data_IF_840023801304
#
_entry.id   IF_840023801304
#
_cell.length_a   1.000
_cell.length_b   1.000
_cell.length_c   1.000
_cell.angle_alpha   90.00
_cell.angle_beta   90.00
_cell.angle_gamma   90.00
#
_symmetry.space_group_name_H-M   'P 1'
#
loop_
_entity.id
_entity.type
_entity.pdbx_description
1 polymer ?
#
# COMPACT_ATOMS: atom_id res chain seq x y z
N UNK A 1 45.63 18.62 -42.95
CA UNK A 1 44.34 19.58 -42.70
C UNK A 1 43.30 18.88 -42.23
N UNK A 2 43.63 18.36 -40.54
CA UNK A 2 42.06 17.41 -40.02
C UNK A 2 41.02 18.70 -39.38
N UNK A 3 39.98 18.82 -40.23
CA UNK A 3 38.87 19.60 -39.51
C UNK A 3 37.66 19.09 -40.35
N UNK A 4 36.90 17.72 -40.05
CA UNK A 4 35.39 17.93 -40.31
C UNK A 4 35.51 15.94 -40.07
N UNK A 5 35.47 15.35 -39.10
CA UNK A 5 35.00 14.56 -38.42
C UNK A 5 34.87 14.01 -36.64
N UNK A 6 33.80 15.08 -36.33
CA UNK A 6 32.90 15.17 -35.45
C UNK A 6 31.71 15.64 -35.44
N UNK A 7 30.62 15.00 -35.76
CA UNK A 7 29.38 15.41 -36.01
C UNK A 7 28.61 13.95 -35.67
N UNK A 8 29.24 13.00 -35.35
CA UNK A 8 28.87 11.62 -35.01
C UNK A 8 28.29 11.24 -33.96
N UNK A 9 27.35 10.85 -32.99
CA UNK A 9 26.99 9.81 -32.06
C UNK A 9 27.45 10.73 -30.37
N UNK A 10 26.54 11.50 -30.37
CA UNK A 10 25.84 11.66 -29.37
C UNK A 10 24.17 11.33 -28.74
N UNK A 11 23.63 10.96 -29.23
CA UNK A 11 22.27 9.75 -29.07
C UNK A 11 22.62 9.66 -28.25
N UNK A 12 23.19 9.39 -27.02
CA UNK A 12 23.39 8.72 -26.18
C UNK A 12 21.96 8.32 -25.34
N UNK A 13 21.00 7.14 -25.76
CA UNK A 13 20.13 6.71 -25.34
C UNK A 13 19.96 7.12 -23.61
N UNK A 14 18.90 7.90 -23.87
CA UNK A 14 18.38 8.54 -22.13
C UNK A 14 16.97 7.45 -22.67
N UNK A 15 17.33 6.03 -22.18
CA UNK A 15 16.44 5.14 -21.90
C UNK A 15 16.15 5.29 -20.41
N UNK A 16 14.86 6.83 -20.47
CA UNK A 16 14.48 6.64 -19.43
C UNK A 16 13.99 5.43 -18.59
N UNK A 17 14.34 4.93 -17.66
CA UNK A 17 14.21 3.61 -17.44
C UNK A 17 12.89 4.04 -16.14
N UNK A 18 12.03 4.23 -16.97
CA UNK A 18 10.43 4.39 -15.69
C UNK A 18 10.64 3.40 -14.95
N UNK A 19 11.72 3.56 -13.99
CA UNK A 19 11.41 2.07 -12.76
C UNK A 19 9.87 2.09 -12.53
N UNK A 20 9.22 1.18 -13.02
CA UNK A 20 7.79 0.92 -12.59
C UNK A 20 7.82 0.83 -10.54
N UNK A 21 6.68 1.09 -10.33
CA UNK A 21 6.56 0.97 -8.78
C UNK A 21 7.27 -0.77 -8.09
N UNK A 22 7.23 -0.57 -7.03
CA UNK A 22 7.54 -2.01 -6.23
C UNK A 22 6.18 -2.86 -6.42
N UNK A 23 6.53 -4.04 -6.68
CA UNK A 23 5.02 -5.02 -6.96
C UNK A 23 4.31 -4.59 -5.62
N UNK A 24 5.00 -4.55 -4.39
CA UNK A 24 4.55 -4.34 -3.04
C UNK A 24 3.21 -2.70 -2.80
N UNK A 25 3.87 -1.95 -3.51
CA UNK A 25 3.49 -0.71 -3.40
C UNK A 25 2.04 -0.80 -4.80
N UNK A 26 1.64 -1.75 -5.52
CA UNK A 26 0.69 -1.87 -6.76
C UNK A 26 0.08 -2.90 -5.99
N UNK A 27 0.32 -3.73 -5.42
CA UNK A 27 -0.47 -4.81 -4.64
C UNK A 27 -1.59 -3.60 -3.25
N UNK A 28 -0.99 -2.91 -2.56
CA UNK A 28 -1.35 -2.31 -1.67
C UNK A 28 -2.13 -1.48 -2.13
N UNK A 29 -2.03 -0.32 -3.53
CA UNK A 29 -2.90 0.56 -4.07
C UNK A 29 -4.42 0.26 -4.40
N UNK A 30 -4.17 -0.99 -4.98
CA UNK A 30 -4.97 -2.12 -5.56
C UNK A 30 -6.17 -2.43 -4.33
N UNK A 31 -5.98 -2.49 -3.30
CA UNK A 31 -6.78 -3.08 -1.81
C UNK A 31 -8.11 -2.42 -2.20
N UNK A 32 -8.95 -3.48 -1.99
CA UNK A 32 -10.78 -2.80 -2.03
C UNK A 32 -10.45 -2.38 -0.95
N UNK A 33 -11.23 -1.46 -0.40
CA UNK A 33 -11.75 -0.95 1.26
C UNK A 33 -13.24 -1.66 0.93
N UNK A 34 -13.39 -2.64 2.29
CA UNK A 34 -14.59 -3.32 1.94
C UNK A 34 -15.36 -2.09 2.74
N UNK A 35 -16.69 -2.16 2.16
CA UNK A 35 -18.26 -1.90 2.37
C UNK A 35 -18.89 -2.12 2.99
N UNK A 36 -18.73 -3.07 4.33
CA UNK A 36 -20.13 -4.02 4.45
C UNK A 36 -20.92 -3.93 5.73
N UNK A 37 -22.53 -3.72 5.36
CA UNK A 37 -23.71 -3.55 5.81
C UNK A 37 -23.84 -4.35 6.94
N UNK A 38 -23.81 -4.24 8.13
CA UNK A 38 -23.79 -4.98 9.97
C UNK A 38 -25.01 -6.12 10.03
N UNK A 39 -24.80 -7.25 9.34
CA UNK A 39 -25.99 -8.19 9.87
C UNK A 39 -25.83 -8.72 11.09
N UNK A 40 -26.44 -9.11 11.80
CA UNK A 40 -26.97 -9.74 13.56
C UNK A 40 -25.77 -11.08 12.50
N UNK A 41 -24.71 -10.87 12.97
CA UNK A 41 -23.64 -12.14 13.51
C UNK A 41 -23.27 -13.23 14.44
N UNK A 42 -23.58 -14.19 14.67
CA UNK A 42 -24.03 -14.93 15.89
C UNK A 42 -22.45 -15.22 16.28
N UNK A 43 -21.47 -14.82 15.62
CA UNK A 43 -19.61 -14.82 15.87
C UNK A 43 -19.75 -14.72 17.81
N UNK A 44 -18.09 -15.24 17.84
CA UNK A 44 -18.30 -15.30 19.39
C UNK A 44 -17.75 -14.21 19.81
N UNK A 45 -17.65 -13.23 21.04
CA UNK A 45 -16.99 -12.23 21.11
C UNK A 45 -14.99 -12.17 21.02
N UNK A 46 -14.70 -13.56 21.31
CA UNK A 46 -13.39 -13.85 21.27
C UNK A 46 -13.01 -14.03 19.73
N UNK A 47 -13.81 -14.83 18.83
CA UNK A 47 -13.49 -14.87 17.64
C UNK A 47 -13.75 -13.48 16.88
N UNK A 48 -14.01 -12.42 17.22
CA UNK A 48 -14.34 -11.18 16.71
C UNK A 48 -13.32 -10.43 17.10
N UNK A 49 -12.83 -10.52 18.43
CA UNK A 49 -11.58 -10.03 18.89
C UNK A 49 -10.01 -10.56 17.95
N UNK A 50 -10.20 -11.75 18.13
CA UNK A 50 -8.85 -12.62 17.22
C UNK A 50 -8.54 -11.88 15.78
N UNK A 51 -9.91 -11.97 15.11
CA UNK A 51 -10.25 -11.55 13.74
C UNK A 51 -9.77 -10.19 13.90
N UNK A 52 -9.74 -9.41 14.64
CA UNK A 52 -9.91 -7.89 14.68
C UNK A 52 -8.27 -7.63 14.83
N UNK A 53 -7.82 -8.32 15.74
CA UNK A 53 -6.65 -8.12 16.09
C UNK A 53 -5.26 -8.78 14.87
N UNK A 54 -5.58 -9.72 13.91
CA UNK A 54 -4.92 -10.55 13.14
C UNK A 54 -5.14 -9.28 12.13
N UNK A 55 -6.37 -8.85 11.62
CA UNK A 55 -6.11 -7.43 10.96
C UNK A 55 -5.04 -6.59 11.13
N UNK A 56 -5.05 -6.48 12.11
CA UNK A 56 -4.51 -5.14 13.05
C UNK A 56 -2.70 -5.50 12.60
N UNK A 57 -2.50 -6.77 13.25
CA UNK A 57 -1.29 -6.69 12.87
C UNK A 57 -0.26 -7.11 11.48
N UNK A 58 -1.23 -7.26 10.52
CA UNK A 58 -0.83 -7.83 9.77
C UNK A 58 -0.88 -5.39 9.06
N UNK A 59 -1.60 -5.07 8.60
CA UNK A 59 -1.76 -3.68 8.67
C UNK A 59 -0.85 -2.90 8.84
N UNK A 60 -0.22 -3.13 10.73
CA UNK A 60 0.86 -2.65 11.27
C UNK A 60 2.36 -2.90 10.57
N UNK A 61 2.07 -4.02 10.59
CA UNK A 61 3.85 -4.54 9.96
C UNK A 61 3.60 -3.78 8.46
N UNK A 62 2.60 -3.79 7.69
CA UNK A 62 3.07 -3.40 6.25
C UNK A 62 3.34 -1.88 6.39
N UNK A 63 2.52 -1.11 6.84
CA UNK A 63 2.30 0.04 7.72
C UNK A 63 4.09 0.54 8.19
N UNK A 64 4.66 -0.30 8.98
CA UNK A 64 6.16 0.11 9.85
C UNK A 64 7.37 -0.34 8.01
N UNK A 65 6.91 -1.66 7.47
CA UNK A 65 7.99 -1.53 6.65
C UNK A 65 7.72 -0.53 5.27
N UNK A 66 6.47 -0.35 5.34
CA UNK A 66 6.72 1.16 4.16
C UNK A 66 7.46 2.18 4.66
N UNK A 67 7.09 2.25 6.05
CA UNK A 67 7.97 3.47 6.64
C UNK A 67 9.13 3.42 6.73
N UNK A 68 9.95 2.01 6.94
CA UNK A 68 11.13 1.93 7.43
C UNK A 68 12.02 1.54 5.59
N UNK A 69 11.88 1.33 5.12
CA UNK A 69 12.10 0.85 3.61
C UNK A 69 12.35 2.32 2.35
N UNK A 70 10.93 2.77 2.82
CA UNK A 70 11.08 4.09 1.88
C UNK A 70 10.98 5.49 1.99
N UNK A 71 10.65 5.69 3.62
CA UNK A 71 10.77 6.81 4.16
C UNK A 71 11.67 7.41 5.23
N UNK A 72 12.55 6.90 5.25
CA UNK A 72 13.95 6.76 5.98
C UNK A 72 14.60 8.55 5.81
N UNK A 73 14.44 8.97 4.32
CA UNK A 73 15.19 9.97 4.01
C UNK A 73 14.86 10.54 3.02
N UNK A 74 13.86 11.37 2.75
CA UNK A 74 12.58 11.43 1.66
C UNK A 74 12.77 13.12 1.87
N UNK A 75 12.88 13.94 0.43
CA UNK A 75 12.43 15.46 0.17
C UNK A 75 11.06 15.46 0.33
N UNK A 76 10.76 16.68 0.81
CA UNK A 76 9.00 16.94 0.96
C UNK A 76 8.80 16.97 -0.49
N UNK A 77 9.45 17.78 -1.60
CA UNK A 77 9.13 18.07 -2.95
C UNK A 77 8.55 16.88 -3.79
N UNK A 78 9.49 15.56 -2.99
CA UNK A 78 8.97 14.20 -4.04
C UNK A 78 7.49 13.63 -3.11
N UNK A 79 6.70 13.98 -1.95
CA UNK A 79 5.77 13.84 -1.43
C UNK A 79 4.46 14.19 -2.27
N UNK A 80 4.74 15.24 -3.23
CA UNK A 80 3.96 16.28 -3.84
C UNK A 80 4.11 15.68 -5.30
N UNK A 81 5.44 14.45 -6.00
CA UNK A 81 5.50 14.67 -7.44
C UNK A 81 4.74 13.15 -7.38
N UNK A 82 3.78 12.94 -8.23
CA UNK A 82 3.40 11.78 -8.46
C UNK A 82 3.86 10.98 -9.13
N UNK A 83 4.71 10.70 -9.56
CA UNK A 83 5.73 10.02 -10.38
C UNK A 83 6.87 9.47 -9.14
N UNK A 84 7.27 10.38 -8.18
CA UNK A 84 8.03 9.61 -7.19
C UNK A 84 7.63 8.36 -6.43
N UNK A 85 8.34 7.75 -6.11
CA UNK A 85 8.16 7.22 -5.14
C UNK A 85 7.81 7.38 -4.06
N UNK A 86 8.15 8.28 -3.29
CA UNK A 86 7.42 8.28 -2.14
C UNK A 86 6.47 8.86 -1.81
N UNK A 87 5.84 9.41 -2.84
CA UNK A 87 4.61 9.85 -3.26
C UNK A 87 3.17 8.55 -3.44
N UNK A 88 3.74 7.59 -3.95
CA UNK A 88 2.82 6.37 -4.38
C UNK A 88 3.09 5.74 -2.92
N UNK A 89 4.33 5.55 -1.93
CA UNK A 89 4.25 4.96 -1.00
C UNK A 89 3.39 5.73 0.05
N UNK A 90 3.21 7.11 0.02
CA UNK A 90 2.06 7.79 1.03
C UNK A 90 0.66 7.16 0.61
N UNK A 91 0.65 7.02 -0.85
CA UNK A 91 -0.88 6.15 -1.04
C UNK A 91 -1.17 5.24 -0.48
N UNK A 92 -0.63 4.29 -0.99
CA UNK A 92 -0.52 3.20 -0.01
C UNK A 92 -0.59 3.26 1.45
N UNK A 93 0.23 3.82 2.05
CA UNK A 93 0.13 3.92 3.40
C UNK A 93 -1.43 4.62 4.17
N UNK A 94 -2.23 5.44 2.96
CA UNK A 94 -3.63 6.29 2.99
C UNK A 94 -4.37 5.01 2.99
N UNK A 95 -4.30 4.15 1.67
CA UNK A 95 -4.72 3.21 1.09
C UNK A 95 -4.49 2.00 3.25
N UNK A 96 -3.87 1.76 3.35
CA UNK A 96 -3.75 0.99 4.66
C UNK A 96 -4.14 1.74 6.00
N UNK A 97 -4.60 3.23 5.86
CA UNK A 97 -4.98 3.93 7.31
C UNK A 97 -6.88 3.23 7.35
N UNK A 98 -7.04 3.16 5.79
CA UNK A 98 -8.70 3.44 5.63
C UNK A 98 -9.20 2.14 5.81
N UNK A 99 -8.14 1.17 5.95
CA UNK A 99 -8.37 -0.53 6.07
C UNK A 99 -8.51 -0.37 7.36
N UNK A 100 -7.70 0.09 8.34
CA UNK A 100 -7.51 -0.13 9.97
C UNK A 100 -8.98 0.86 10.36
N UNK A 101 -9.17 1.81 9.34
CA UNK A 101 -10.66 2.60 9.87
C UNK A 101 -11.50 1.73 10.20
N UNK A 102 -11.51 0.85 8.97
CA UNK A 102 -12.81 -0.29 8.79
C UNK A 102 -12.77 -1.34 9.60
N UNK A 103 -11.40 -2.17 9.95
CA UNK A 103 -11.04 -2.84 11.19
C UNK A 103 -11.78 -2.63 12.57
N UNK A 104 -11.23 -1.43 12.72
CA UNK A 104 -11.89 -0.72 14.00
C UNK A 104 -13.47 -0.45 14.09
N UNK A 105 -14.07 -0.02 12.72
CA UNK A 105 -15.35 0.21 12.88
C UNK A 105 -16.00 -1.32 12.69
N UNK A 106 -15.61 -2.23 12.14
CA UNK A 106 -16.29 -3.26 12.28
C UNK A 106 -15.97 -4.07 13.72
N UNK A 107 -15.28 -3.84 14.20
CA UNK A 107 -15.20 -4.42 15.51
C UNK A 107 -15.97 -3.58 16.54
N UNK A 108 -15.45 -2.57 16.28
CA UNK A 108 -16.77 -1.60 17.69
C UNK A 108 -18.60 -2.23 17.28
N UNK A 109 -18.68 -2.15 15.68
CA UNK A 109 -20.06 -2.67 15.47
C UNK A 109 -20.59 -4.26 15.70
N UNK A 110 -19.35 -5.06 16.07
CA UNK A 110 -19.57 -6.25 15.95
C UNK A 110 -19.59 -7.17 14.75
N UNK A 111 -19.66 -6.45 13.95
CA UNK A 111 -19.67 -6.94 12.36
C UNK A 111 -18.17 -7.84 11.93
N UNK A 112 -18.89 -9.11 12.21
CA UNK A 112 -17.97 -10.06 12.00
C UNK A 112 -17.43 -9.93 10.70
N UNK A 113 -18.36 -10.10 9.54
CA UNK A 113 -18.39 -10.11 8.38
C UNK A 113 -17.64 -9.01 7.24
N UNK A 114 -17.84 -7.81 8.23
CA UNK A 114 -17.11 -6.77 7.96
C UNK A 114 -15.50 -6.82 8.22
N UNK A 115 -15.35 -7.89 9.52
CA UNK A 115 -13.99 -8.25 9.84
C UNK A 115 -13.16 -9.26 8.82
N UNK A 116 -14.13 -9.85 8.42
CA UNK A 116 -13.81 -11.12 7.12
C UNK A 116 -13.28 -10.81 6.08
N UNK A 117 -13.89 -9.50 5.53
CA UNK A 117 -13.95 -8.94 4.39
C UNK A 117 -12.72 -7.83 3.95
N UNK A 118 -12.46 -7.48 5.27
CA UNK A 118 -10.85 -6.62 5.65
C UNK A 118 -9.69 -8.18 5.74
N UNK A 119 -10.46 -8.99 6.30
CA UNK A 119 -9.20 -9.72 6.24
C UNK A 119 -8.95 -10.09 4.83
N UNK A 120 -10.10 -10.61 4.29
CA UNK A 120 -9.73 -10.97 2.47
C UNK A 120 -8.92 -10.26 1.19
N UNK A 121 -9.79 -8.90 2.22
CA UNK A 121 -8.81 -7.64 1.39
C UNK A 121 -7.16 -8.26 1.18
N UNK A 122 -7.13 -8.06 2.78
CA UNK A 122 -5.06 -8.16 3.20
C UNK A 122 -4.62 -9.56 2.64
N UNK A 123 -5.42 -10.33 2.07
CA UNK A 123 -4.50 -11.74 1.94
C UNK A 123 -3.87 -11.92 0.64
N UNK A 124 -3.98 -11.02 -0.34
CA UNK A 124 -2.54 -10.87 -1.20
C UNK A 124 -1.62 -10.08 -1.21
N UNK A 125 -1.50 -9.77 0.51
CA UNK A 125 -0.68 -9.13 0.57
C UNK A 125 0.41 -9.82 1.65
N UNK A 126 0.17 -11.12 1.69
CA UNK A 126 0.72 -12.26 2.60
C UNK A 126 1.18 -13.12 1.67
N UNK A 127 0.98 -13.04 0.70
CA UNK A 127 1.95 -13.71 -0.39
C UNK A 127 3.05 -13.18 -0.98
N UNK A 128 4.12 -13.21 -1.49
CA UNK A 128 5.13 -12.46 -2.25
C UNK A 128 5.06 -13.55 -3.74
#
# INVERSE_FOLDING_TARGET
MHKLLFAALVISMLTACSSSPPEELVKINALHIPVVQNTKSPAAPEELATLHQENKQIIDNLTLGLKTDYLLDVKTADIFDDHSQVHQVYLSLSRLDQIRMMNNYYFKEQNFHGLQQVNTSLAPLLRG
#
